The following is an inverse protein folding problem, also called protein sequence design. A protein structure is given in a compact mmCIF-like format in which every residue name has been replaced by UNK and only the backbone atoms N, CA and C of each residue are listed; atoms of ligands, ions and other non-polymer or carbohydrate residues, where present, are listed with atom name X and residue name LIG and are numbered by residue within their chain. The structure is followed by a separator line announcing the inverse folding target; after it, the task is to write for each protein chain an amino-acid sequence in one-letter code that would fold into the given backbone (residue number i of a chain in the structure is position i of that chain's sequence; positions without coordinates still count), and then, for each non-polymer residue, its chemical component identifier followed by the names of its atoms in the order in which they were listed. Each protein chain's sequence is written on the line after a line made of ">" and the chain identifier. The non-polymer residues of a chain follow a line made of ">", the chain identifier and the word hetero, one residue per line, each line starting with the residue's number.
data_IF_846196518374
#
_entry.id   IF_846196518374
#
_cell.length_a   1.000
_cell.length_b   1.000
_cell.length_c   1.000
_cell.angle_alpha   90.00
_cell.angle_beta   90.00
_cell.angle_gamma   90.00
#
_symmetry.space_group_name_H-M   'P 1'
#
loop_
_entity.id
_entity.type
_entity.pdbx_description
1 polymer ?
#
# COMPACT_ATOMS: atom_id res chain seq x y z
N UNK A 1 22.55 -25.49 -14.96
CA UNK A 1 22.68 -27.14 -16.03
C UNK A 1 22.65 -26.14 -17.28
N UNK A 2 23.72 -26.35 -17.68
CA UNK A 2 24.54 -26.34 -18.91
C UNK A 2 23.98 -25.81 -20.65
N UNK A 3 24.10 -24.76 -21.15
CA UNK A 3 23.32 -24.57 -22.22
C UNK A 3 24.15 -24.99 -23.52
N UNK A 4 24.38 -26.41 -23.95
CA UNK A 4 24.96 -26.54 -25.04
C UNK A 4 24.41 -26.40 -26.26
N UNK A 5 25.09 -25.21 -26.77
CA UNK A 5 24.35 -24.62 -28.40
C UNK A 5 25.05 -25.43 -29.53
N UNK A 6 24.02 -26.13 -29.50
CA UNK A 6 24.40 -27.14 -31.09
C UNK A 6 24.44 -26.23 -32.52
N UNK A 7 24.99 -26.01 -33.23
CA UNK A 7 25.07 -25.61 -34.76
C UNK A 7 24.22 -26.27 -35.17
N UNK A 8 23.63 -26.03 -36.44
CA UNK A 8 23.24 -26.90 -37.06
C UNK A 8 23.58 -25.97 -38.67
N UNK A 9 24.06 -27.20 -39.33
CA UNK A 9 25.07 -26.52 -41.26
C UNK A 9 24.03 -25.55 -41.79
N UNK A 10 22.91 -25.38 -41.75
CA UNK A 10 21.77 -24.77 -42.49
C UNK A 10 21.72 -23.28 -42.84
N UNK A 11 21.99 -22.62 -41.73
CA UNK A 11 21.88 -21.08 -41.92
C UNK A 11 20.54 -20.44 -41.33
N UNK A 12 19.83 -21.62 -40.45
CA UNK A 12 18.97 -21.07 -40.23
C UNK A 12 18.91 -20.72 -38.07
N UNK A 13 19.26 -19.60 -37.89
CA UNK A 13 19.29 -18.93 -36.67
C UNK A 13 17.35 -19.71 -36.09
N UNK A 14 17.99 -20.55 -34.66
CA UNK A 14 16.80 -20.74 -34.34
C UNK A 14 16.60 -19.78 -33.00
N UNK A 15 15.83 -18.99 -33.18
CA UNK A 15 15.71 -18.09 -31.49
C UNK A 15 14.93 -19.25 -30.66
N UNK A 16 15.76 -19.71 -29.36
CA UNK A 16 15.30 -20.25 -27.79
C UNK A 16 14.94 -19.30 -27.38
N UNK A 17 13.11 -19.43 -27.05
CA UNK A 17 12.28 -18.20 -26.11
C UNK A 17 12.65 -18.70 -24.87
N UNK A 18 13.62 -18.35 -24.48
CA UNK A 18 13.83 -18.11 -22.27
C UNK A 18 12.46 -17.82 -21.50
N UNK A 19 11.65 -18.64 -21.63
CA UNK A 19 10.58 -18.03 -20.68
C UNK A 19 10.64 -18.47 -18.97
N UNK A 20 10.93 -16.83 -19.07
CA UNK A 20 10.97 -16.28 -17.73
C UNK A 20 10.36 -15.80 -17.06
N UNK A 21 9.11 -16.65 -16.06
CA UNK A 21 8.05 -16.35 -15.00
C UNK A 21 9.30 -15.11 -14.53
N UNK A 22 8.65 -13.90 -14.30
CA UNK A 22 9.02 -13.19 -13.38
C UNK A 22 8.25 -12.74 -12.23
N UNK A 23 8.42 -13.98 -10.65
CA UNK A 23 8.03 -13.77 -10.24
C UNK A 23 8.27 -11.84 -9.14
N UNK A 24 6.93 -11.06 -9.80
CA UNK A 24 7.03 -9.76 -9.43
C UNK A 24 6.31 -9.62 -7.90
N UNK A 25 7.79 -9.95 -6.41
CA UNK A 25 6.90 -9.69 -5.08
C UNK A 25 7.01 -7.76 -5.01
N UNK A 26 5.93 -7.44 -5.60
CA UNK A 26 5.56 -5.99 -4.85
C UNK A 26 5.66 -5.74 -2.98
N UNK A 27 6.34 -4.80 -2.98
CA UNK A 27 6.54 -4.34 -1.29
C UNK A 27 5.07 -4.06 -1.41
N UNK A 28 4.63 -4.79 -0.29
CA UNK A 28 3.22 -3.98 0.07
C UNK A 28 3.26 -2.38 1.03
N UNK A 29 2.30 -1.67 0.82
CA UNK A 29 2.38 -0.06 0.84
C UNK A 29 1.41 0.00 2.38
N UNK A 30 1.75 0.56 3.37
CA UNK A 30 0.88 0.82 4.36
C UNK A 30 0.59 2.59 4.18
N UNK A 31 -0.56 3.18 4.31
CA UNK A 31 -0.87 4.64 4.79
C UNK A 31 -1.19 4.58 5.93
N UNK A 32 -0.29 5.63 6.66
CA UNK A 32 -0.72 5.52 8.22
C UNK A 32 -1.42 7.43 8.69
N UNK A 33 -2.65 7.00 9.02
CA UNK A 33 -2.92 8.83 8.77
C UNK A 33 -3.08 9.38 10.25
N UNK A 34 -3.09 10.12 10.44
CA UNK A 34 -3.17 11.02 12.19
C UNK A 34 -4.08 12.15 11.72
N UNK A 35 -5.45 11.76 12.53
CA UNK A 35 -6.69 12.33 12.47
C UNK A 35 -7.07 13.32 13.63
N UNK A 36 -8.35 14.57 13.01
CA UNK A 36 -8.56 15.30 14.86
C UNK A 36 -9.76 16.25 13.85
N UNK A 37 -11.41 16.01 13.73
CA UNK A 37 -12.39 16.63 13.64
C UNK A 37 -12.26 16.73 12.03
N UNK A 38 -12.04 15.53 10.83
CA UNK A 38 -11.83 15.80 9.65
C UNK A 38 -13.10 15.16 8.77
N UNK A 39 -14.49 15.49 9.68
CA UNK A 39 -15.28 14.61 8.72
C UNK A 39 -15.67 15.06 7.41
N UNK A 40 -15.46 16.52 7.08
CA UNK A 40 -15.64 17.24 5.63
C UNK A 40 -14.74 17.08 4.49
N UNK A 41 -13.23 16.04 5.36
CA UNK A 41 -12.59 15.93 4.34
C UNK A 41 -11.84 14.36 4.35
N UNK A 42 -11.86 13.98 5.29
CA UNK A 42 -11.40 12.28 5.61
C UNK A 42 -11.72 11.53 4.40
N UNK A 43 -13.35 11.41 4.17
CA UNK A 43 -13.44 10.24 2.66
C UNK A 43 -12.65 10.54 1.66
N UNK A 44 -12.53 12.08 1.18
CA UNK A 44 -11.84 12.54 0.07
C UNK A 44 -10.62 11.51 0.15
N UNK A 45 -9.74 11.85 1.50
CA UNK A 45 -8.80 11.47 1.34
C UNK A 45 -8.81 10.03 1.03
N UNK A 46 -9.12 8.93 2.28
CA UNK A 46 -9.46 7.92 2.54
C UNK A 46 -9.91 6.91 0.77
N UNK A 47 -10.37 7.73 -0.02
CA UNK A 47 -10.70 7.19 -1.46
C UNK A 47 -9.27 7.59 -2.00
N UNK A 48 -8.97 8.36 -2.03
CA UNK A 48 -7.21 8.64 -2.98
C UNK A 48 -6.87 7.06 -2.79
N UNK A 49 -6.63 6.68 -1.19
CA UNK A 49 -5.72 5.75 -0.98
C UNK A 49 -6.55 4.39 -0.83
N UNK A 50 -7.07 3.92 -2.05
CA UNK A 50 -7.61 2.70 -2.26
C UNK A 50 -6.89 1.83 -3.32
N UNK A 51 -5.38 2.22 -3.41
CA UNK A 51 -3.97 1.56 -4.24
C UNK A 51 -3.49 0.79 -3.11
N UNK A 52 -3.45 1.26 -1.67
CA UNK A 52 -2.69 0.77 -0.75
C UNK A 52 -2.87 -0.57 -0.26
N UNK A 53 -2.06 -1.16 0.26
CA UNK A 53 -2.60 -2.61 0.54
C UNK A 53 -3.19 -2.46 2.46
N UNK A 54 -2.46 -1.12 3.30
CA UNK A 54 -3.57 -0.96 4.62
C UNK A 54 -3.55 0.22 4.89
N UNK A 55 -4.83 0.87 5.46
CA UNK A 55 -5.14 1.59 6.06
C UNK A 55 -4.94 2.25 7.39
N UNK A 56 -4.01 2.84 8.47
CA UNK A 56 -3.73 2.91 9.67
C UNK A 56 -4.43 4.75 10.62
N UNK A 57 -5.02 4.30 11.04
CA UNK A 57 -5.97 5.45 11.40
C UNK A 57 -5.63 5.72 13.13
N UNK A 58 -4.74 7.29 13.33
CA UNK A 58 -4.63 7.52 14.88
C UNK A 58 -5.40 8.56 14.86
N UNK A 59 -6.52 8.57 15.70
CA UNK A 59 -7.38 10.10 15.93
C UNK A 59 -7.29 10.37 17.02
N UNK A 60 -7.27 11.59 17.07
CA UNK A 60 -7.17 12.65 18.33
C UNK A 60 -8.41 12.91 19.30
N UNK A 61 -9.31 11.74 19.21
CA UNK A 61 -10.72 12.32 19.62
C UNK A 61 -11.81 12.96 19.60
N UNK A 62 -11.63 13.11 18.10
CA UNK A 62 -12.85 13.81 17.20
C UNK A 62 -14.18 13.65 17.59
N UNK A 63 -14.69 14.86 17.63
CA UNK A 63 -16.31 14.87 18.47
C UNK A 63 -17.17 14.85 17.31
N UNK A 64 -16.71 14.61 16.12
CA UNK A 64 -17.16 14.80 14.61
C UNK A 64 -17.62 13.27 14.20
N UNK A 65 -18.03 13.22 12.88
CA UNK A 65 -18.18 11.79 12.32
C UNK A 65 -16.43 11.35 11.86
N UNK A 66 -15.77 11.94 12.20
CA UNK A 66 -14.83 11.21 11.63
C UNK A 66 -14.28 9.97 11.63
N UNK A 67 -14.25 9.87 13.28
CA UNK A 67 -13.86 8.04 13.61
C UNK A 67 -14.73 7.28 12.95
N UNK A 68 -16.58 7.17 12.43
CA UNK A 68 -17.22 6.53 11.81
C UNK A 68 -17.12 6.08 10.61
N UNK A 69 -16.85 7.76 9.72
CA UNK A 69 -16.26 7.47 8.23
C UNK A 69 -14.71 6.67 8.16
N UNK A 70 -13.64 7.08 9.11
CA UNK A 70 -12.75 6.01 9.10
C UNK A 70 -13.09 4.55 9.45
N UNK A 71 -14.07 4.21 9.75
CA UNK A 71 -14.41 2.46 10.28
C UNK A 71 -15.14 1.99 9.14
N UNK A 72 -15.72 2.93 7.72
CA UNK A 72 -16.56 2.16 6.54
C UNK A 72 -14.95 1.80 5.78
N UNK A 73 -13.69 2.51 6.10
CA UNK A 73 -12.51 1.89 5.16
C UNK A 73 -11.49 0.78 6.15
N UNK A 74 -11.51 1.04 7.07
CA UNK A 74 -10.53 0.04 7.57
C UNK A 74 -10.67 -0.23 9.44
N UNK A 75 -10.83 -1.24 9.70
CA UNK A 75 -10.94 -1.63 11.18
C UNK A 75 -9.90 -1.23 12.07
N UNK A 76 -8.81 -0.46 11.60
CA UNK A 76 -7.70 -0.06 12.28
C UNK A 76 -7.28 1.44 12.49
N UNK A 77 -8.57 1.47 13.77
CA UNK A 77 -8.47 2.88 14.04
C UNK A 77 -8.26 3.01 15.19
N UNK A 78 -7.46 3.69 15.61
CA UNK A 78 -7.04 3.87 16.91
C UNK A 78 -7.08 5.25 17.51
N UNK A 79 -7.44 5.23 18.77
CA UNK A 79 -7.89 6.82 19.53
C UNK A 79 -6.56 6.75 20.53
N UNK A 80 -5.99 8.31 20.55
CA UNK A 80 -4.89 8.49 21.41
C UNK A 80 -4.99 10.26 21.48
N UNK A 81 -4.89 10.55 22.59
CA UNK A 81 -4.80 12.49 23.08
C UNK A 81 -3.51 13.05 22.07
N UNK A 82 -3.98 13.77 20.99
CA UNK A 82 -2.76 14.72 20.44
C UNK A 82 -1.66 15.23 21.03
N UNK A 83 -0.56 14.41 20.79
CA UNK A 83 0.69 15.06 21.50
C UNK A 83 1.54 16.07 20.16
N UNK A 84 1.08 16.45 19.94
CA UNK A 84 1.67 17.42 18.73
C UNK A 84 2.19 16.24 17.13
N UNK A 85 2.48 17.12 16.74
CA UNK A 85 3.25 17.00 14.99
C UNK A 85 3.93 15.63 15.26
N UNK A 86 5.06 15.70 16.46
CA UNK A 86 6.60 14.87 16.72
C UNK A 86 5.54 13.51 17.66
N UNK A 87 5.42 13.85 18.32
CA UNK A 87 4.50 12.60 19.56
C UNK A 87 3.32 11.68 18.75
N UNK A 88 2.61 12.57 17.76
CA UNK A 88 1.38 11.03 17.26
C UNK A 88 2.24 10.40 16.36
N UNK A 89 3.83 10.48 15.66
CA UNK A 89 4.46 9.43 15.11
C UNK A 89 4.95 8.43 15.91
N UNK A 90 4.37 8.27 17.18
CA UNK A 90 5.69 7.80 18.08
C UNK A 90 4.55 6.95 18.72
N UNK A 91 3.66 6.20 17.86
CA UNK A 91 2.59 4.97 17.96
C UNK A 91 2.67 3.91 17.72
#
# INVERSE_FOLDING_TARGET
>A
MSAAGGFANDGKFRYVKLNYELNIMRDKISACLTVGNEENNIRRCLESLKWVDEIVVVDSFSKDRTVDICKEYTDRVYQHEWRGYVGQKEL
#
